data_IF_519383456139
#
_entry.id   IF_519383456139
#
_cell.length_a   1.000
_cell.length_b   1.000
_cell.length_c   1.000
_cell.angle_alpha   90.00
_cell.angle_beta   90.00
_cell.angle_gamma   90.00
#
_symmetry.space_group_name_H-M   'P 1'
#
loop_
_entity.id
_entity.type
_entity.pdbx_description
1 polymer ?
#
# COMPACT_ATOMS: atom_id res chain seq x y z
N UNK A 1 -6.89 -46.77 28.82
CA UNK A 1 -7.85 -46.08 28.61
C UNK A 1 -7.94 -45.16 26.66
N UNK A 2 -8.30 -45.60 25.90
CA UNK A 2 -8.85 -45.17 24.73
C UNK A 2 -8.47 -43.18 24.81
N UNK A 3 -7.61 -42.53 24.10
CA UNK A 3 -8.27 -40.98 23.79
C UNK A 3 -8.97 -40.93 23.47
N UNK A 4 -10.04 -39.59 23.95
CA UNK A 4 -11.15 -39.13 23.40
C UNK A 4 -10.47 -38.05 22.60
N UNK A 5 -10.49 -37.95 21.20
CA UNK A 5 -10.61 -36.55 20.33
C UNK A 5 -11.81 -35.74 20.22
N UNK A 6 -11.34 -34.33 20.78
CA UNK A 6 -12.47 -33.60 20.61
C UNK A 6 -13.30 -33.51 18.80
N UNK A 7 -14.59 -33.47 18.36
CA UNK A 7 -15.03 -33.59 17.54
C UNK A 7 -14.97 -32.03 16.55
N UNK A 8 -15.48 -31.80 15.20
CA UNK A 8 -15.31 -30.46 14.94
C UNK A 8 -16.12 -29.46 15.49
N UNK A 9 -17.70 -30.19 15.53
CA UNK A 9 -18.55 -29.73 15.63
C UNK A 9 -18.35 -29.10 17.11
N UNK A 10 -17.67 -30.11 18.36
CA UNK A 10 -17.30 -29.44 19.70
C UNK A 10 -16.14 -28.64 19.55
N UNK A 11 -15.42 -28.57 19.15
CA UNK A 11 -14.58 -27.28 18.28
C UNK A 11 -14.93 -26.18 18.07
N UNK A 12 -16.25 -26.05 16.77
CA UNK A 12 -16.81 -24.98 16.51
C UNK A 12 -17.74 -24.48 17.59
N UNK A 13 -18.63 -25.35 18.65
CA UNK A 13 -19.13 -24.66 19.21
C UNK A 13 -18.62 -23.84 20.24
N UNK A 14 -17.15 -23.99 21.16
CA UNK A 14 -16.46 -23.84 22.01
C UNK A 14 -15.75 -22.48 21.30
N UNK A 15 -15.28 -22.53 19.97
CA UNK A 15 -15.42 -21.29 19.14
C UNK A 15 -16.10 -20.39 19.40
N UNK A 16 -17.52 -20.26 18.94
CA UNK A 16 -18.38 -19.53 19.17
C UNK A 16 -19.00 -18.70 20.48
N UNK A 17 -19.12 -20.04 21.06
CA UNK A 17 -19.16 -19.78 22.76
C UNK A 17 -18.07 -18.70 23.00
N UNK A 18 -17.23 -18.82 22.66
CA UNK A 18 -15.52 -17.61 22.60
C UNK A 18 -15.88 -16.18 22.70
N UNK A 19 -16.86 -16.19 21.16
CA UNK A 19 -16.88 -14.97 20.48
C UNK A 19 -17.52 -14.11 21.20
N UNK A 20 -18.50 -14.65 22.28
CA UNK A 20 -19.34 -14.19 23.20
C UNK A 20 -18.77 -12.78 24.08
N UNK A 21 -17.56 -13.56 25.04
CA UNK A 21 -16.70 -13.15 25.71
C UNK A 21 -15.17 -12.18 25.78
N UNK A 22 -14.95 -12.58 24.23
CA UNK A 22 -13.52 -12.61 23.71
C UNK A 22 -13.38 -10.77 23.94
N UNK A 23 -14.11 -10.26 23.11
CA UNK A 23 -14.77 -8.66 23.25
C UNK A 23 -14.79 -7.69 24.06
N UNK A 24 -15.37 -8.09 25.56
CA UNK A 24 -15.27 -7.67 26.26
C UNK A 24 -13.85 -7.70 27.26
N UNK A 25 -13.23 -8.84 27.11
CA UNK A 25 -12.17 -9.38 27.61
C UNK A 25 -11.08 -8.41 27.32
N UNK A 26 -10.88 -8.59 26.03
CA UNK A 26 -10.05 -7.16 25.27
C UNK A 26 -10.25 -5.97 25.68
N UNK A 27 -11.03 -5.96 25.53
CA UNK A 27 -11.39 -3.64 25.64
C UNK A 27 -10.93 -3.86 27.18
N UNK A 28 -11.71 -4.62 28.16
CA UNK A 28 -10.95 -4.28 29.75
C UNK A 28 -9.29 -4.84 29.55
N UNK A 29 -8.88 -5.39 28.84
CA UNK A 29 -7.28 -5.69 29.75
C UNK A 29 -6.83 -4.59 28.59
N UNK A 30 -7.18 -3.74 27.43
CA UNK A 30 -6.97 -2.48 26.59
C UNK A 30 -6.58 -1.46 27.59
N UNK A 31 -7.80 -0.77 27.96
CA UNK A 31 -8.06 -0.12 29.09
C UNK A 31 -7.19 -0.07 30.01
N UNK A 32 -6.41 -1.31 30.72
CA UNK A 32 -5.55 -1.22 31.66
C UNK A 32 -4.10 -1.12 31.20
N UNK A 33 -4.06 -0.99 29.42
CA UNK A 33 -2.73 -0.56 29.49
C UNK A 33 -1.91 0.39 29.19
N UNK A 34 -0.93 0.92 30.08
CA UNK A 34 -0.41 2.24 29.45
C UNK A 34 0.77 1.82 29.31
N UNK A 35 0.67 1.95 27.67
CA UNK A 35 1.82 1.84 26.56
C UNK A 35 2.45 2.81 26.14
N UNK A 36 2.06 3.70 26.74
CA UNK A 36 2.16 5.40 26.40
C UNK A 36 3.52 6.03 27.10
N UNK A 37 3.23 5.52 28.42
CA UNK A 37 4.12 5.87 29.30
C UNK A 37 5.87 5.36 29.51
N UNK A 38 5.80 3.98 29.19
CA UNK A 38 7.28 3.35 29.04
C UNK A 38 7.61 3.95 27.60
N UNK A 39 6.77 4.07 26.48
CA UNK A 39 7.25 3.99 25.41
C UNK A 39 7.38 5.99 25.11
N UNK A 40 7.08 6.77 25.71
CA UNK A 40 7.31 8.16 25.74
C UNK A 40 8.46 8.26 26.42
N UNK A 41 8.72 7.43 27.84
CA UNK A 41 9.92 7.91 28.19
C UNK A 41 11.43 8.47 27.89
N UNK A 42 12.10 9.13 28.62
CA UNK A 42 13.18 9.29 28.20
C UNK A 42 14.15 8.41 27.91
N UNK A 43 14.11 7.40 28.62
CA UNK A 43 15.04 5.54 28.06
C UNK A 43 14.71 5.06 27.09
N UNK A 44 13.17 5.28 26.91
CA UNK A 44 13.19 4.48 25.70
C UNK A 44 13.64 5.34 24.37
N UNK A 45 13.44 6.54 24.61
CA UNK A 45 14.23 7.56 23.77
C UNK A 45 15.96 7.08 23.11
N UNK A 46 16.57 7.20 24.75
CA UNK A 46 17.85 6.71 24.41
C UNK A 46 18.25 5.40 23.96
N UNK A 47 17.52 4.88 24.39
CA UNK A 47 17.85 3.31 23.40
C UNK A 47 17.15 3.17 22.16
N UNK A 48 16.51 4.36 21.61
CA UNK A 48 16.08 4.40 20.10
C UNK A 48 17.19 4.65 19.51
N UNK A 49 17.95 6.00 20.07
CA UNK A 49 19.35 6.63 19.53
C UNK A 49 20.14 6.14 20.04
N UNK A 50 20.86 4.98 20.76
CA UNK A 50 21.40 4.30 20.53
C UNK A 50 21.45 2.95 19.68
N UNK A 51 20.57 2.83 19.48
CA UNK A 51 20.50 1.15 18.51
C UNK A 51 20.75 2.15 17.32
N UNK A 52 19.92 3.69 17.23
CA UNK A 52 20.25 4.38 15.49
C UNK A 52 21.74 4.30 15.24
N UNK A 53 22.48 5.34 16.16
CA UNK A 53 24.09 5.51 16.33
C UNK A 53 24.75 4.16 16.24
N UNK A 54 24.14 3.02 16.58
CA UNK A 54 24.75 1.64 16.33
C UNK A 54 24.63 0.84 15.11
N UNK A 55 23.55 1.18 14.64
CA UNK A 55 23.16 0.71 12.97
C UNK A 55 24.18 1.48 11.86
N UNK A 56 24.33 2.79 12.48
CA UNK A 56 24.88 4.24 12.34
C UNK A 56 26.46 3.89 11.83
N UNK A 57 26.83 3.24 13.27
CA UNK A 57 28.68 3.51 13.58
C UNK A 57 28.96 1.81 12.34
N UNK A 58 27.91 0.36 12.68
CA UNK A 58 27.98 -0.69 12.39
C UNK A 58 28.11 -1.12 10.68
N UNK A 59 27.86 0.11 10.24
CA UNK A 59 27.43 0.33 8.75
C UNK A 59 26.07 -0.43 8.35
N UNK A 60 25.16 -0.72 8.87
CA UNK A 60 24.46 -1.84 9.27
C UNK A 60 23.42 -1.55 7.80
N UNK A 61 23.32 -0.23 7.38
CA UNK A 61 22.62 -0.20 6.29
C UNK A 61 23.36 -0.39 5.20
N UNK A 62 24.37 -0.27 5.00
CA UNK A 62 25.62 -0.98 3.75
C UNK A 62 25.56 -2.24 3.38
N UNK A 63 25.57 -3.17 4.83
CA UNK A 63 25.56 -4.17 4.84
C UNK A 63 24.28 -5.23 4.39
N UNK A 64 23.39 -4.57 5.00
CA UNK A 64 22.08 -4.67 3.82
C UNK A 64 21.86 -5.00 2.89
N UNK A 65 22.03 -3.72 2.18
CA UNK A 65 22.53 -3.78 0.60
C UNK A 65 23.36 -4.29 -0.08
N UNK A 66 24.55 -5.10 0.65
CA UNK A 66 25.41 -5.97 -0.10
C UNK A 66 24.78 -7.41 0.01
N UNK A 67 23.94 -7.56 0.94
CA UNK A 67 23.50 -8.58 1.23
C UNK A 67 22.12 -9.11 0.60
N UNK A 68 21.34 -8.20 0.24
CA UNK A 68 19.98 -8.33 -0.99
C UNK A 68 21.12 -8.61 -2.57
N UNK A 69 22.09 -7.68 -2.31
CA UNK A 69 23.19 -8.01 -3.45
C UNK A 69 21.96 -7.87 -5.18
N UNK A 70 22.98 -7.56 -6.03
CA UNK A 70 22.60 -7.22 -7.66
C UNK A 70 22.24 -8.32 -8.07
N UNK A 71 22.80 -9.68 -7.83
CA UNK A 71 22.53 -11.02 -8.30
C UNK A 71 21.44 -11.69 -7.86
N UNK A 72 21.49 -11.12 -6.47
CA UNK A 72 19.96 -12.45 -6.07
C UNK A 72 18.92 -11.06 -6.45
N UNK A 73 18.92 -9.87 -6.55
CA UNK A 73 17.88 -8.72 -7.06
C UNK A 73 17.38 -9.61 -8.24
N UNK A 74 18.21 -9.60 -9.04
CA UNK A 74 18.32 -9.67 -10.60
C UNK A 74 17.77 -11.64 -11.11
N UNK A 75 17.94 -12.46 -9.93
CA UNK A 75 17.46 -13.45 -9.95
C UNK A 75 15.77 -13.39 -9.64
N UNK A 76 15.28 -13.16 -8.84
CA UNK A 76 14.12 -12.56 -8.30
C UNK A 76 13.45 -11.69 -9.04
N UNK A 77 13.83 -11.07 -9.31
CA UNK A 77 13.15 -10.07 -11.19
C UNK A 77 12.99 -10.99 -12.17
N UNK A 78 14.13 -12.23 -12.57
CA UNK A 78 14.05 -12.56 -13.55
C UNK A 78 13.01 -14.31 -13.55
N UNK A 79 13.71 -14.84 -11.99
CA UNK A 79 13.01 -16.41 -12.01
C UNK A 79 11.54 -16.31 -11.29
N UNK A 80 11.23 -15.52 -11.15
CA UNK A 80 9.67 -14.93 -10.48
C UNK A 80 9.18 -14.06 -11.11
N UNK A 81 9.36 -12.62 -10.89
CA UNK A 81 9.56 -11.09 -11.83
C UNK A 81 8.55 -11.49 -13.34
N UNK A 82 9.24 -11.98 -14.22
CA UNK A 82 9.15 -11.82 -15.41
C UNK A 82 8.23 -13.32 -15.89
N UNK A 83 8.13 -14.19 -15.26
CA UNK A 83 7.17 -15.47 -15.26
C UNK A 83 5.90 -14.72 -15.31
N UNK A 84 4.99 -13.58 -14.37
CA UNK A 84 4.38 -13.48 -13.70
C UNK A 84 3.70 -12.30 -14.36
N UNK A 85 4.65 -11.61 -14.75
CA UNK A 85 4.21 -9.74 -15.21
C UNK A 85 3.18 -9.71 -16.28
N UNK A 86 3.32 -10.81 -17.09
CA UNK A 86 2.53 -10.79 -18.27
C UNK A 86 1.48 -11.00 -18.30
N UNK A 87 1.09 -12.23 -17.07
CA UNK A 87 -0.38 -12.72 -16.79
C UNK A 87 -0.85 -11.51 -15.97
N UNK A 88 -0.17 -10.71 -14.88
CA UNK A 88 -0.78 -9.96 -14.40
C UNK A 88 -1.31 -8.78 -14.85
N UNK A 89 -0.16 -8.31 -15.90
CA UNK A 89 -1.00 -6.92 -16.88
C UNK A 89 -1.96 -7.42 -17.76
N UNK A 90 -2.48 -9.22 -18.29
CA UNK A 90 -3.49 -9.02 -18.58
C UNK A 90 -4.75 -9.41 -17.88
N UNK A 91 -4.37 -10.00 -16.84
CA UNK A 91 -5.47 -9.57 -15.73
C UNK A 91 -6.04 -8.25 -14.95
N UNK A 92 -5.26 -7.83 -15.20
CA UNK A 92 -5.58 -6.00 -14.68
C UNK A 92 -6.12 -5.62 -16.15
N UNK A 93 -5.90 -5.95 -17.59
CA UNK A 93 -6.54 -4.98 -18.42
C UNK A 93 -8.00 -4.84 -18.18
N UNK A 94 -9.15 -5.31 -17.71
CA UNK A 94 -10.40 -5.56 -17.62
C UNK A 94 -10.59 -4.13 -16.85
N UNK A 95 -9.75 -3.90 -16.03
CA UNK A 95 -9.55 -2.77 -14.60
C UNK A 95 -9.60 -1.72 -15.63
N UNK A 96 -8.28 -1.49 -16.35
CA UNK A 96 -7.80 -0.53 -17.49
C UNK A 96 -8.63 0.03 -18.04
N UNK A 97 -9.41 -0.73 -19.18
CA UNK A 97 -10.34 -0.76 -19.94
C UNK A 97 -11.75 -0.28 -18.96
N UNK A 98 -11.84 -0.62 -18.07
CA UNK A 98 -12.97 -0.17 -17.38
C UNK A 98 -13.28 1.22 -16.49
N UNK A 99 -11.71 1.03 -15.99
CA UNK A 99 -11.27 2.60 -15.18
C UNK A 99 -10.55 3.63 -15.51
N UNK A 100 -9.74 3.09 -16.47
CA UNK A 100 -9.03 3.98 -16.97
C UNK A 100 -9.11 4.70 -18.60
N UNK A 101 -9.38 3.70 -19.17
CA UNK A 101 -10.28 3.89 -20.72
C UNK A 101 -11.08 5.58 -20.53
N UNK A 102 -11.98 5.81 -20.19
CA UNK A 102 -13.04 6.71 -20.12
C UNK A 102 -11.83 7.68 -19.58
N UNK A 103 -11.35 8.30 -18.72
CA UNK A 103 -10.48 9.32 -18.61
C UNK A 103 -9.40 9.64 -19.56
N UNK A 104 -9.12 8.73 -19.99
CA UNK A 104 -8.03 9.00 -21.46
C UNK A 104 -8.64 9.08 -21.97
N UNK A 105 -9.81 8.74 -22.66
CA UNK A 105 -10.94 9.44 -23.71
C UNK A 105 -11.23 10.99 -23.45
N UNK A 106 -11.52 11.11 -22.31
CA UNK A 106 -12.09 12.86 -21.84
C UNK A 106 -10.71 13.53 -22.16
N UNK A 107 -10.00 12.73 -21.79
CA UNK A 107 -8.31 13.70 -21.98
C UNK A 107 -8.27 14.04 -23.22
N UNK A 108 -8.16 12.72 -24.47
CA UNK A 108 -7.92 13.25 -25.84
C UNK A 108 -9.05 14.06 -26.62
N UNK A 109 -10.24 13.79 -26.30
CA UNK A 109 -11.09 14.61 -26.66
C UNK A 109 -11.23 16.16 -26.30
N UNK A 110 -10.46 16.47 -25.08
CA UNK A 110 -10.33 17.78 -24.22
C UNK A 110 -9.04 18.37 -25.13
N UNK A 111 -7.99 17.72 -25.38
CA UNK A 111 -7.39 18.20 -26.28
C UNK A 111 -7.02 18.10 -27.65
N UNK A 112 -7.76 17.00 -28.26
CA UNK A 112 -8.00 17.32 -29.70
C UNK A 112 -9.12 18.94 -30.20
N UNK A 113 -9.79 18.87 -28.88
CA UNK A 113 -11.42 20.60 -28.90
C UNK A 113 -10.36 21.67 -28.71
N UNK A 114 -8.71 21.45 -28.25
CA UNK A 114 -8.68 22.51 -27.51
C UNK A 114 -7.79 23.75 -28.57
N UNK A 115 -7.43 24.66 -28.88
CA UNK A 115 -7.26 26.13 -29.68
C UNK A 115 -5.88 25.73 -29.85
N UNK A 116 -4.93 26.33 -31.27
CA UNK A 116 -3.84 26.14 -31.35
C UNK A 116 -2.93 26.53 -30.65
N UNK A 117 -1.93 26.13 -30.54
CA UNK A 117 -0.84 26.06 -29.61
C UNK A 117 -0.30 28.17 -30.04
N UNK A 118 0.10 28.36 -28.87
CA UNK A 118 0.36 30.23 -29.34
C UNK A 118 1.90 30.29 -28.14
N UNK A 119 2.79 30.92 -28.84
CA UNK A 119 4.10 31.61 -28.23
C UNK A 119 4.62 32.11 -26.45
N UNK A 120 2.64 32.46 -26.28
CA UNK A 120 2.44 32.77 -24.90
C UNK A 120 1.90 31.56 -24.18
N UNK A 121 2.90 30.94 -23.33
CA UNK A 121 2.41 29.54 -22.27
C UNK A 121 1.49 29.81 -21.54
N UNK A 122 1.23 31.01 -21.07
CA UNK A 122 -0.11 31.05 -19.88
C UNK A 122 -1.27 30.75 -20.96
N UNK A 123 -1.66 31.46 -22.38
CA UNK A 123 -2.09 31.08 -22.75
C UNK A 123 -2.54 29.23 -23.14
N UNK A 124 -1.28 28.71 -23.27
CA UNK A 124 -1.66 27.37 -23.64
C UNK A 124 -1.58 26.49 -22.38
N UNK A 125 -1.27 26.67 -21.05
CA UNK A 125 -1.38 26.39 -20.17
C UNK A 125 -3.29 26.38 -20.07
N UNK A 126 -3.43 28.12 -19.65
CA UNK A 126 -5.33 28.14 -19.30
C UNK A 126 -5.92 27.14 -20.81
N UNK A 127 -5.84 27.09 -21.60
CA UNK A 127 -6.97 27.28 -22.90
C UNK A 127 -6.73 25.78 -23.26
N UNK A 128 -5.52 25.49 -22.91
CA UNK A 128 -5.17 23.82 -23.67
C UNK A 128 -4.62 22.55 -22.17
N UNK A 129 -3.95 22.88 -21.17
CA UNK A 129 -3.51 22.30 -20.62
C UNK A 129 -4.90 21.72 -19.10
N UNK A 130 -5.34 23.15 -18.69
CA UNK A 130 -6.59 22.76 -17.74
C UNK A 130 -7.02 22.54 -17.81
N UNK A 131 -8.30 22.30 -18.98
CA UNK A 131 -9.29 22.12 -20.09
C UNK A 131 -8.85 20.09 -19.38
N UNK A 132 -8.03 19.84 -20.18
CA UNK A 132 -7.43 18.11 -20.11
C UNK A 132 -7.34 17.80 -18.90
N UNK A 133 -7.01 18.55 -17.82
CA UNK A 133 -6.83 18.37 -16.10
C UNK A 133 -8.00 18.00 -15.92
N UNK A 134 -9.02 19.19 -16.07
CA UNK A 134 -11.08 19.04 -15.42
C UNK A 134 -11.22 17.92 -15.97
N UNK A 135 -11.54 17.70 -17.58
CA UNK A 135 -11.78 16.50 -18.57
C UNK A 135 -11.50 14.95 -17.37
N UNK A 136 -10.09 14.86 -16.90
CA UNK A 136 -9.82 13.94 -16.82
C UNK A 136 -10.22 13.37 -15.00
N UNK A 137 -10.59 15.03 -14.20
CA UNK A 137 -10.47 14.78 -12.65
C UNK A 137 -12.23 14.56 -13.01
N UNK A 138 -13.10 15.10 -14.05
CA UNK A 138 -14.52 14.67 -13.61
C UNK A 138 -14.64 13.38 -14.42
N UNK A 139 -14.19 12.76 -14.89
CA UNK A 139 -13.91 11.66 -16.18
C UNK A 139 -14.03 10.51 -14.91
N UNK A 140 -12.83 10.61 -14.04
CA UNK A 140 -12.46 9.56 -12.57
C UNK A 140 -13.42 9.97 -11.53
N UNK A 141 -14.41 10.47 -11.83
CA UNK A 141 -15.26 11.25 -10.37
C UNK A 141 -14.88 11.77 -9.48
N UNK A 142 -13.92 12.83 -9.58
CA UNK A 142 -13.23 13.83 -8.85
C UNK A 142 -14.11 15.02 -8.95
N UNK A 143 -13.87 15.98 -7.56
CA UNK A 143 -14.11 17.08 -7.94
C UNK A 143 -13.64 17.93 -8.81
N UNK A 144 -13.85 19.12 -9.72
CA UNK A 144 -13.34 19.77 -10.38
C UNK A 144 -13.19 21.02 -9.88
#
# INVERSE_FOLDING_TARGET
MARVHKTIQEAGQHLSDSAATIGARYAAATARADWETPASSREAEQNWQDGVNEAISSGSRATGVRNAGNTKYQRGCTDKGAKVIGQRIKDARADYEQNFSPVLTAMNQAADGAPARTRDFRANINNRLLPVVEAARRAAGKSV
#
